data_IF_688743505662
#
_entry.id   IF_688743505662
#
_cell.length_a   1.000
_cell.length_b   1.000
_cell.length_c   1.000
_cell.angle_alpha   90.00
_cell.angle_beta   90.00
_cell.angle_gamma   90.00
#
_symmetry.space_group_name_H-M   'P 1'
#
loop_
_entity.id
_entity.type
_entity.pdbx_description
1 polymer ?
#
# COMPACT_ATOMS: atom_id res chain seq x y z
N UNK A 1 11.72 -2.31 -10.66
CA UNK A 1 12.78 -3.09 -9.73
C UNK A 1 12.14 -3.74 -9.06
N UNK A 2 12.93 -5.31 -8.90
CA UNK A 2 12.88 -6.46 -7.97
C UNK A 2 12.81 -6.36 -6.29
N UNK A 3 12.44 -7.50 -6.01
CA UNK A 3 11.74 -7.14 -4.22
C UNK A 3 13.35 -6.84 -3.39
N UNK A 4 14.12 -7.56 -4.13
CA UNK A 4 15.72 -7.58 -3.58
C UNK A 4 16.47 -5.94 -3.55
N UNK A 5 15.83 -5.74 -5.00
CA UNK A 5 16.38 -4.40 -4.89
C UNK A 5 15.69 -3.12 -4.32
N UNK A 6 15.07 -3.53 -4.07
CA UNK A 6 14.01 -2.48 -3.33
C UNK A 6 14.24 -2.74 -1.92
N UNK A 7 14.26 -3.70 -1.35
CA UNK A 7 15.45 -3.94 -0.04
C UNK A 7 16.60 -3.32 -0.12
N UNK A 8 17.57 -3.12 -0.88
CA UNK A 8 18.47 -2.50 -1.09
C UNK A 8 18.78 -1.11 -1.10
N UNK A 9 17.76 -0.47 -1.78
CA UNK A 9 17.19 0.93 -1.51
C UNK A 9 16.56 1.54 -0.12
N UNK A 10 15.69 0.49 0.08
CA UNK A 10 14.98 0.52 1.81
C UNK A 10 15.66 0.69 2.83
N UNK A 11 17.52 -0.03 2.72
CA UNK A 11 18.61 -0.63 3.43
C UNK A 11 19.33 1.15 3.95
N UNK A 12 19.50 1.79 2.47
CA UNK A 12 20.11 3.18 2.56
C UNK A 12 19.11 4.48 3.17
N UNK A 13 17.85 4.79 2.90
CA UNK A 13 16.54 5.55 2.85
C UNK A 13 16.23 5.84 4.61
N UNK A 14 16.52 6.32 4.86
CA UNK A 14 15.81 7.09 6.63
C UNK A 14 14.73 8.25 6.42
N UNK A 15 13.58 7.60 6.93
CA UNK A 15 12.75 9.05 6.84
C UNK A 15 13.42 9.98 7.61
N UNK A 16 13.23 11.52 7.51
CA UNK A 16 13.49 12.63 7.90
C UNK A 16 12.70 12.75 9.62
N UNK A 17 13.26 12.96 10.44
CA UNK A 17 12.66 12.76 11.69
C UNK A 17 11.71 14.75 11.36
N UNK A 18 11.62 15.09 10.89
CA UNK A 18 11.27 16.04 10.36
C UNK A 18 9.92 16.67 9.76
N UNK A 19 9.58 14.96 9.06
CA UNK A 19 8.98 15.12 7.87
C UNK A 19 7.83 14.09 8.78
N UNK A 20 6.21 14.41 7.95
CA UNK A 20 5.23 13.46 8.52
C UNK A 20 4.93 12.86 7.06
N UNK A 21 4.79 11.45 7.10
CA UNK A 21 4.94 10.58 5.92
C UNK A 21 3.43 9.61 6.37
N UNK A 22 2.88 9.42 4.79
CA UNK A 22 1.80 8.91 4.92
C UNK A 22 1.47 8.04 3.43
N UNK A 23 1.07 7.05 3.40
CA UNK A 23 1.04 6.00 2.67
C UNK A 23 -0.35 5.91 2.18
N UNK A 24 -1.40 5.74 1.42
CA UNK A 24 -2.69 4.56 0.84
C UNK A 24 -2.42 3.68 0.38
N UNK A 25 -2.74 2.96 0.60
CA UNK A 25 -2.40 1.12 0.37
C UNK A 25 -3.49 0.44 -0.08
N UNK A 26 -4.42 1.03 -1.47
CA UNK A 26 -5.45 0.29 -2.00
C UNK A 26 -5.12 -0.99 -2.17
N UNK A 27 -6.67 -2.06 -2.44
CA UNK A 27 -6.43 -2.97 -2.71
C UNK A 27 -8.49 -3.73 -3.28
N UNK A 28 -7.97 -4.25 -4.33
CA UNK A 28 -8.82 -4.71 -5.12
C UNK A 28 -9.20 -5.94 -5.59
N UNK A 29 -8.23 -6.79 -3.46
CA UNK A 29 -8.85 -8.41 -3.94
C UNK A 29 -9.35 -8.77 -2.51
N UNK A 30 -10.02 -10.19 -3.07
CA UNK A 30 -10.25 -10.85 -1.48
C UNK A 30 -9.77 -12.16 -1.35
N UNK A 31 -9.54 -12.74 -0.37
CA UNK A 31 -8.62 -13.95 -0.16
C UNK A 31 -9.92 -14.97 -0.91
N UNK A 32 -9.38 -16.24 -1.09
CA UNK A 32 -9.75 -17.29 -1.46
C UNK A 32 -10.08 -17.91 -0.59
N UNK A 33 -11.70 -18.55 -0.40
CA UNK A 33 -11.98 -19.47 0.36
C UNK A 33 -11.36 -20.55 0.47
N UNK A 34 -10.80 -21.16 1.38
CA UNK A 34 -9.61 -22.18 1.70
C UNK A 34 -8.34 -22.18 0.57
N UNK A 35 -7.88 -20.89 0.83
CA UNK A 35 -6.52 -20.79 0.21
C UNK A 35 -5.63 -19.42 0.51
N UNK A 36 -4.61 -19.18 0.41
CA UNK A 36 -3.71 -17.79 1.16
C UNK A 36 -4.22 -17.11 -0.24
N UNK A 37 -3.99 -17.20 -1.48
CA UNK A 37 -3.97 -16.86 -2.68
C UNK A 37 -5.38 -15.73 -2.55
N UNK A 38 -5.11 -14.35 -3.37
CA UNK A 38 -6.79 -13.87 -3.65
C UNK A 38 -7.07 -13.75 -5.16
N UNK A 39 -8.15 -13.77 -5.36
CA UNK A 39 -8.83 -12.89 -6.65
C UNK A 39 -9.08 -11.50 -6.33
N UNK A 40 -9.45 -10.91 -7.72
CA UNK A 40 -9.82 -9.55 -7.76
C UNK A 40 -11.16 -9.49 -7.52
N UNK A 41 -11.94 -8.43 -7.21
CA UNK A 41 -12.98 -8.25 -6.73
C UNK A 41 -14.13 -8.07 -8.17
N UNK A 42 -15.51 -7.82 -8.46
CA UNK A 42 -16.22 -7.94 -9.25
C UNK A 42 -16.10 -6.67 -10.32
N UNK A 43 -16.07 -5.55 -8.84
CA UNK A 43 -15.74 -4.12 -9.52
C UNK A 43 -14.11 -4.08 -9.95
N UNK A 44 -13.30 -4.85 -9.72
CA UNK A 44 -11.95 -4.20 -10.25
C UNK A 44 -12.34 -4.48 -11.94
N UNK A 45 -11.20 -3.12 -12.38
CA UNK A 45 -11.63 -3.32 -13.72
C UNK A 45 -11.03 -3.90 -14.79
N UNK A 46 -11.65 -4.52 -15.84
CA UNK A 46 -11.94 -6.14 -16.52
C UNK A 46 -9.62 -5.70 -17.25
N UNK A 47 -9.39 -4.71 -17.29
CA UNK A 47 -7.85 -4.52 -17.74
C UNK A 47 -6.94 -4.73 -16.91
N UNK A 48 -6.91 -4.83 -15.87
CA UNK A 48 -6.41 -5.20 -14.07
C UNK A 48 -6.73 -6.27 -13.73
N UNK A 49 -7.81 -6.76 -13.74
CA UNK A 49 -8.11 -8.06 -13.45
C UNK A 49 -7.22 -9.57 -13.72
N UNK A 50 -7.18 -9.61 -15.21
CA UNK A 50 -5.96 -10.79 -15.40
C UNK A 50 -4.75 -10.09 -14.18
N UNK A 51 -4.24 -9.19 -14.46
CA UNK A 51 -2.96 -8.98 -13.73
C UNK A 51 -3.16 -9.13 -12.42
N UNK A 52 -4.19 -8.70 -11.35
CA UNK A 52 -4.58 -8.77 -10.05
C UNK A 52 -4.49 -10.47 -9.54
N UNK A 53 -4.94 -11.04 -10.57
CA UNK A 53 -5.32 -12.53 -10.05
C UNK A 53 -3.56 -12.98 -10.54
N UNK A 54 -3.01 -12.49 -11.47
CA UNK A 54 -1.70 -12.95 -11.60
C UNK A 54 -0.53 -13.25 -10.05
N UNK A 55 -0.99 -11.48 -9.71
CA UNK A 55 -0.03 -11.19 -8.32
C UNK A 55 -0.89 -11.77 -7.59
N UNK A 56 -1.78 -11.78 -6.97
CA UNK A 56 -2.65 -12.39 -5.99
C UNK A 56 -2.35 -13.77 -6.15
N UNK A 57 -1.93 -14.76 -6.73
CA UNK A 57 -1.64 -16.29 -6.88
C UNK A 57 0.20 -16.50 -7.33
N UNK A 58 0.61 -15.50 -6.92
CA UNK A 58 2.16 -15.85 -7.55
C UNK A 58 3.09 -15.64 -6.18
N UNK A 59 3.38 -16.93 -6.14
CA UNK A 59 4.83 -16.89 -5.12
C UNK A 59 5.74 -16.54 -5.69
N UNK A 60 6.89 -15.05 -5.20
CA UNK A 60 8.15 -15.29 -5.84
C UNK A 60 8.75 -15.66 -4.64
N UNK A 61 10.48 -15.73 -5.71
CA UNK A 61 11.51 -15.92 -4.57
C UNK A 61 12.41 -14.68 -4.42
N UNK A 62 12.91 -14.55 -3.64
CA UNK A 62 14.02 -13.86 -3.18
C UNK A 62 15.55 -14.55 -3.82
N UNK A 63 16.34 -13.27 -3.20
CA UNK A 63 18.13 -14.00 -3.93
C UNK A 63 18.12 -14.94 -2.73
N UNK A 64 18.02 -14.59 -1.44
CA UNK A 64 18.47 -15.65 -0.23
C UNK A 64 17.95 -17.21 -0.13
N UNK A 65 16.71 -17.00 -1.41
CA UNK A 65 15.91 -18.90 -1.78
C UNK A 65 14.59 -18.23 -0.62
N UNK A 66 14.47 -17.07 0.05
CA UNK A 66 12.79 -17.22 0.85
C UNK A 66 11.86 -16.78 -0.22
N UNK A 67 10.73 -17.60 0.49
CA UNK A 67 9.59 -17.18 -0.69
C UNK A 67 8.60 -15.82 0.18
N UNK A 68 7.98 -15.11 -0.96
CA UNK A 68 6.86 -14.27 -0.77
C UNK A 68 6.18 -15.09 0.07
N UNK A 69 5.15 -14.61 1.25
CA UNK A 69 4.45 -15.24 2.24
C UNK A 69 3.26 -14.67 1.52
N UNK A 70 1.93 -14.81 2.94
CA UNK A 70 0.11 -14.57 2.26
C UNK A 70 0.18 -13.19 2.49
N UNK A 71 0.89 -12.59 2.96
CA UNK A 71 0.68 -11.16 2.71
C UNK A 71 0.85 -10.12 1.06
N UNK A 72 1.62 -11.26 0.82
CA UNK A 72 1.89 -10.06 -0.94
C UNK A 72 1.18 -10.66 -1.68
N UNK A 73 -0.13 -11.06 -1.71
CA UNK A 73 -0.78 -11.57 -2.64
C UNK A 73 -2.38 -10.88 -2.83
N UNK A 74 -2.26 -9.81 -1.42
CA UNK A 74 -3.21 -8.89 -1.87
C UNK A 74 -2.60 -7.67 -2.38
N UNK A 75 -3.30 -6.97 -3.53
CA UNK A 75 -3.15 -6.36 -4.48
C UNK A 75 -4.24 -5.57 -4.93
N UNK A 76 -3.95 -3.80 -5.59
CA UNK A 76 -4.76 -3.21 -6.11
C UNK A 76 -4.87 -3.22 -7.63
N UNK A 77 -4.39 -4.36 -7.74
CA UNK A 77 -3.85 -5.08 -9.55
C UNK A 77 -2.67 -4.60 -10.39
N UNK A 78 -1.68 -3.48 -9.89
CA UNK A 78 -0.71 -3.14 -10.15
C UNK A 78 0.56 -3.63 -9.31
N UNK A 79 0.23 -3.14 -7.74
CA UNK A 79 1.45 -3.41 -6.93
C UNK A 79 0.64 -4.49 -5.76
N UNK A 80 1.34 -5.06 -5.54
CA UNK A 80 1.14 -5.71 -3.86
C UNK A 80 0.95 -5.00 -2.89
N UNK A 81 0.00 -4.78 -1.71
CA UNK A 81 -0.86 -3.72 -0.78
C UNK A 81 0.22 -3.57 -0.06
N UNK A 82 0.98 -4.66 0.89
CA UNK A 82 1.95 -4.27 1.44
C UNK A 82 3.45 -4.15 1.11
N UNK A 83 3.18 -3.78 -0.21
CA UNK A 83 4.80 -2.98 -0.84
C UNK A 83 4.46 -1.18 -0.70
N UNK A 84 3.10 -0.78 -0.71
CA UNK A 84 2.64 0.51 -0.57
C UNK A 84 2.54 1.33 1.02
N UNK A 85 2.96 0.49 2.22
CA UNK A 85 2.48 0.28 3.33
C UNK A 85 3.85 1.56 3.52
N UNK A 86 5.37 1.80 3.13
CA UNK A 86 6.19 2.29 3.26
C UNK A 86 7.62 1.61 3.20
N UNK A 87 9.09 2.22 3.38
CA UNK A 87 10.04 1.56 3.29
C UNK A 87 10.11 0.68 5.00
N UNK A 88 10.52 -0.54 4.91
CA UNK A 88 10.68 -1.38 6.23
C UNK A 88 11.77 -1.74 6.33
N UNK A 89 12.78 -0.92 6.31
CA UNK A 89 13.74 -0.95 6.66
C UNK A 89 14.47 0.15 6.05
N UNK A 90 15.15 1.08 7.57
CA UNK A 90 15.74 1.96 7.41
C UNK A 90 17.39 1.91 7.72
N UNK A 91 18.41 2.66 7.41
CA UNK A 91 20.03 2.45 7.20
C UNK A 91 20.05 2.11 9.12
N UNK A 92 19.81 2.79 10.05
CA UNK A 92 19.72 2.46 11.34
C UNK A 92 18.76 1.37 11.96
N UNK A 93 18.46 0.83 11.40
CA UNK A 93 16.93 -0.32 11.56
C UNK A 93 15.51 -0.12 10.95
N UNK A 94 14.52 -1.01 11.57
CA UNK A 94 13.26 -1.17 10.39
C UNK A 94 12.93 0.56 10.69
N UNK A 95 12.40 1.25 9.65
CA UNK A 95 12.07 2.29 9.67
C UNK A 95 10.47 2.49 10.73
N UNK A 96 10.12 3.30 11.86
CA UNK A 96 8.31 3.12 12.90
C UNK A 96 7.66 3.02 11.30
N UNK A 97 6.32 2.26 11.29
CA UNK A 97 5.60 1.40 10.36
C UNK A 97 4.74 1.86 10.66
N UNK A 98 2.92 2.20 10.73
CA UNK A 98 2.30 1.99 11.69
C UNK A 98 0.79 2.56 10.86
N UNK A 99 -0.04 1.78 11.17
CA UNK A 99 -1.37 2.11 10.27
C UNK A 99 -1.67 3.07 11.48
N UNK A 100 -2.84 3.92 10.26
CA UNK A 100 -2.88 5.43 10.74
C UNK A 100 -4.24 4.84 11.85
N UNK A 101 -5.61 4.09 11.71
CA UNK A 101 -6.07 3.91 12.53
C UNK A 101 -5.85 3.80 14.08
N UNK A 102 -4.43 2.91 14.18
CA UNK A 102 -3.83 2.80 15.40
C UNK A 102 -3.25 3.86 16.02
N UNK A 103 -2.68 5.15 15.29
CA UNK A 103 -1.79 6.01 15.85
C UNK A 103 -2.84 6.82 16.85
N UNK A 104 -2.23 6.62 18.22
CA UNK A 104 -2.78 7.81 19.65
C UNK A 104 -1.83 8.94 19.17
N UNK A 105 -0.76 9.64 18.28
CA UNK A 105 -0.37 10.67 17.75
C UNK A 105 0.63 10.33 16.89
N UNK A 106 0.63 11.46 15.90
CA UNK A 106 0.88 12.12 14.84
C UNK A 106 2.69 12.36 15.12
N UNK A 107 3.39 12.17 14.62
CA UNK A 107 4.60 12.25 14.86
C UNK A 107 5.90 12.45 13.75
N UNK A 108 6.45 13.78 13.30
CA UNK A 108 7.17 13.60 12.59
C UNK A 108 8.38 12.38 12.46
N UNK A 109 8.82 11.97 11.48
CA UNK A 109 9.49 10.79 11.18
C UNK A 109 9.14 9.59 11.42
N UNK A 110 7.87 9.39 11.31
CA UNK A 110 6.50 8.49 11.19
C UNK A 110 6.22 7.72 9.79
N UNK A 111 6.43 6.72 9.30
CA UNK A 111 5.13 6.66 8.27
C UNK A 111 3.94 6.30 8.98
N UNK A 112 2.53 6.17 8.20
CA UNK A 112 1.75 6.28 8.89
C UNK A 112 1.17 5.58 7.22
N UNK A 113 0.26 4.22 7.57
CA UNK A 113 -0.36 3.57 6.02
C UNK A 113 -1.63 3.75 6.49
N UNK A 114 -2.43 3.53 5.59
CA UNK A 114 -4.09 3.48 5.41
C UNK A 114 -4.67 2.81 4.47
N UNK A 115 -4.81 1.69 5.37
CA UNK A 115 -6.03 0.62 3.96
C UNK A 115 -6.91 1.02 3.58
N UNK A 116 -6.94 1.19 1.85
CA UNK A 116 -8.31 1.33 1.19
C UNK A 116 -9.07 0.41 0.66
N UNK A 117 -9.82 -0.17 1.21
CA UNK A 117 -10.55 -1.31 0.45
C UNK A 117 -11.10 -1.33 -0.64
N UNK A 118 -11.42 -1.85 -1.67
CA UNK A 118 -12.36 -2.02 -2.82
C UNK A 118 -11.76 -0.96 -3.91
N UNK A 119 -10.87 -0.78 -3.61
CA UNK A 119 -10.18 0.39 -4.61
C UNK A 119 -8.81 -0.17 -5.31
N UNK A 120 -9.13 0.08 -6.48
CA UNK A 120 -7.31 -0.43 -7.04
C UNK A 120 -7.09 0.85 -7.70
N UNK A 121 -5.44 0.37 -8.18
CA UNK A 121 -4.46 1.41 -8.58
C UNK A 121 -4.57 2.66 -9.30
N UNK A 122 -5.63 2.55 -10.49
CA UNK A 122 -6.10 3.86 -11.21
C UNK A 122 -7.07 4.45 -10.39
N UNK A 123 -8.14 4.43 -9.70
CA UNK A 123 -9.25 4.56 -9.06
C UNK A 123 -8.87 5.61 -7.70
N UNK A 124 -7.63 5.45 -7.36
CA UNK A 124 -7.17 5.31 -6.24
C UNK A 124 -7.01 7.35 -6.69
N UNK A 125 -6.40 7.57 -7.89
CA UNK A 125 -5.62 8.68 -8.58
C UNK A 125 -6.41 9.19 -9.30
N UNK A 126 -7.91 9.07 -9.72
CA UNK A 126 -9.13 9.60 -9.76
C UNK A 126 -8.83 9.29 -11.35
N UNK A 127 -8.17 8.36 -11.98
CA UNK A 127 -8.10 7.66 -13.21
C UNK A 127 -8.80 6.24 -13.50
N UNK A 128 -9.43 5.88 -14.77
CA UNK A 128 -9.89 4.84 -15.03
C UNK A 128 -11.14 4.06 -13.85
N UNK A 129 -11.29 4.88 -13.18
CA UNK A 129 -12.10 4.30 -12.24
C UNK A 129 -13.89 4.48 -12.35
N UNK A 130 -14.91 3.98 -11.55
CA UNK A 130 -16.17 3.66 -12.25
C UNK A 130 -16.34 5.71 -11.29
N UNK A 131 -17.53 6.04 -11.46
CA UNK A 131 -17.62 7.39 -10.70
C UNK A 131 -17.85 7.08 -8.99
N UNK A 132 -18.37 6.19 -8.51
CA UNK A 132 -18.32 6.20 -7.30
C UNK A 132 -16.64 5.82 -6.41
N UNK A 133 -16.24 5.07 -7.39
CA UNK A 133 -14.55 4.82 -6.55
C UNK A 133 -13.53 6.02 -7.05
N UNK A 134 -14.04 6.84 -7.99
CA UNK A 134 -13.24 8.22 -8.29
C UNK A 134 -13.68 8.76 -7.14
N UNK A 135 -15.30 9.35 -6.81
CA UNK A 135 -15.42 10.31 -5.70
C UNK A 135 -15.13 9.70 -4.47
N UNK A 136 -14.77 8.17 -3.88
CA UNK A 136 -14.57 7.70 -2.83
C UNK A 136 -12.62 8.40 -2.47
N UNK A 137 -12.07 8.03 -3.64
CA UNK A 137 -10.68 8.66 -4.06
C UNK A 137 -10.76 10.40 -3.30
N UNK A 138 -11.28 10.96 -3.90
CA UNK A 138 -11.37 12.55 -3.66
C UNK A 138 -11.73 12.50 -2.15
N UNK A 139 -13.30 11.84 -1.35
CA UNK A 139 -13.30 11.97 -0.46
C UNK A 139 -11.80 11.83 0.54
N UNK A 140 -11.15 10.61 0.43
CA UNK A 140 -9.63 10.19 1.09
C UNK A 140 -8.66 11.64 0.72
N UNK A 141 -8.47 11.86 -0.71
CA UNK A 141 -8.04 12.97 -0.68
C UNK A 141 -7.83 14.14 -0.05
N UNK A 142 -9.54 14.76 0.04
CA UNK A 142 -9.82 15.98 1.15
C UNK A 142 -9.92 15.46 2.36
N UNK A 143 -10.17 14.19 3.13
CA UNK A 143 -10.31 13.89 4.32
C UNK A 143 -8.10 14.45 4.85
N UNK A 144 -7.50 13.58 3.38
CA UNK A 144 -6.34 13.48 3.95
C UNK A 144 -5.67 15.28 4.08
N UNK A 145 -6.30 15.96 3.01
CA UNK A 145 -6.25 17.82 3.15
C UNK A 145 -6.34 18.09 4.83
N UNK A 146 -7.45 17.87 4.76
CA UNK A 146 -7.84 18.50 6.38
C UNK A 146 -6.99 17.94 7.34
N UNK A 147 -6.78 16.87 7.46
CA UNK A 147 -5.42 16.09 8.00
C UNK A 147 -4.48 17.04 8.47
N UNK A 148 -3.57 16.58 7.13
CA UNK A 148 -2.78 17.72 6.80
C UNK A 148 -2.28 19.16 7.10
N UNK A 149 -3.41 19.79 7.18
CA UNK A 149 -3.92 21.29 8.10
C UNK A 149 -4.21 21.37 8.97
N UNK A 150 -4.53 20.06 10.03
CA UNK A 150 -4.35 20.33 11.34
C UNK A 150 -3.13 19.70 11.70
N UNK A 151 -1.71 19.68 11.39
CA UNK A 151 -0.59 18.77 12.18
C UNK A 151 0.22 20.21 12.35
N UNK A 152 0.44 20.10 13.41
CA UNK A 152 1.64 21.43 13.72
C UNK A 152 2.49 21.43 13.04
N UNK A 153 2.37 23.61 12.58
CA UNK A 153 3.32 23.97 11.55
C UNK A 153 4.58 24.25 12.95
N UNK A 154 6.17 23.54 12.45
CA UNK A 154 7.27 24.18 13.25
C UNK A 154 7.45 25.87 13.27
#
# INVERSE_FOLDING_TARGET
LSLDGSKELNSILQASPDIYYFSFAPTTTVKRSNSHFHDPISETPILLRIRSKLIGSRIAYLDDGKKTDSLWFENDGIVNTISMYGPTTGYNGPDPILEFEEAELLIPGQWYWMKIPEMDHYSIIGHLGNHERIKRAEEYLIQHAIRLKGLPAE
#
